data_IF_644723058165
#
_entry.id   IF_644723058165
#
_cell.length_a   1.000
_cell.length_b   1.000
_cell.length_c   1.000
_cell.angle_alpha   90.00
_cell.angle_beta   90.00
_cell.angle_gamma   90.00
#
_symmetry.space_group_name_H-M   'P 1'
#
loop_
_entity.id
_entity.type
_entity.pdbx_description
1 polymer ?
#
# COMPACT_ATOMS: atom_id res chain seq x y z
N UNK A 1 6.58 -2.97 11.89
CA UNK A 1 7.42 -3.13 13.57
C UNK A 1 8.14 -2.64 13.19
N UNK A 2 9.46 -3.11 12.08
CA UNK A 2 11.07 -2.56 11.81
C UNK A 2 10.58 -0.75 11.25
N UNK A 3 9.74 -0.37 10.39
CA UNK A 3 9.67 1.28 9.93
C UNK A 3 9.09 1.94 11.07
N UNK A 4 8.25 1.26 12.24
CA UNK A 4 7.78 2.06 13.46
C UNK A 4 8.73 2.34 14.46
N UNK A 5 9.50 1.30 14.43
CA UNK A 5 10.94 1.71 15.79
C UNK A 5 11.92 2.59 14.69
N UNK A 6 12.08 2.17 13.38
CA UNK A 6 12.73 3.44 12.78
C UNK A 6 12.25 5.02 12.86
N UNK A 7 10.89 5.10 12.73
CA UNK A 7 10.43 6.38 13.00
C UNK A 7 9.98 6.91 14.54
N UNK A 8 10.18 6.02 15.21
CA UNK A 8 9.91 6.30 16.64
C UNK A 8 12.18 7.08 17.05
N UNK A 9 12.54 6.65 16.40
CA UNK A 9 14.62 6.61 16.37
C UNK A 9 14.62 8.18 15.50
N UNK A 10 13.40 8.38 14.50
CA UNK A 10 13.65 9.30 13.91
C UNK A 10 12.53 10.84 14.29
N UNK A 11 11.97 10.34 15.50
CA UNK A 11 11.45 11.13 16.18
C UNK A 11 12.62 12.14 17.35
N UNK A 12 12.99 11.29 18.01
CA UNK A 12 13.83 11.74 18.88
C UNK A 12 15.26 12.15 18.51
N UNK A 13 15.66 11.81 17.18
CA UNK A 13 16.60 12.44 16.28
C UNK A 13 16.99 14.04 16.60
N UNK A 14 17.79 14.63 16.38
CA UNK A 14 18.25 16.36 16.41
C UNK A 14 19.15 16.50 15.13
N UNK A 15 20.06 15.44 14.64
CA UNK A 15 21.10 15.69 13.37
C UNK A 15 20.11 15.68 12.21
N UNK A 16 20.57 16.23 10.70
CA UNK A 16 19.87 16.34 9.66
C UNK A 16 20.57 15.24 9.11
N UNK A 17 21.51 14.75 9.48
CA UNK A 17 22.43 13.22 8.74
C UNK A 17 21.96 12.06 9.21
N UNK A 18 21.01 12.30 10.44
CA UNK A 18 20.36 11.03 11.19
C UNK A 18 18.81 11.05 10.62
N UNK A 19 18.15 12.16 10.45
CA UNK A 19 16.97 12.22 10.13
C UNK A 19 17.19 11.87 8.66
N UNK A 20 18.25 12.29 7.65
CA UNK A 20 18.24 11.10 6.04
C UNK A 20 18.31 9.97 6.37
N UNK A 21 19.36 9.23 7.06
CA UNK A 21 19.78 8.35 6.81
C UNK A 21 18.34 7.05 7.50
N UNK A 22 17.53 7.47 8.47
CA UNK A 22 16.27 6.83 9.16
C UNK A 22 15.47 7.13 7.97
N UNK A 23 15.02 8.24 7.24
CA UNK A 23 14.23 8.05 6.54
C UNK A 23 14.06 7.23 5.26
N UNK A 24 15.63 7.44 4.94
CA UNK A 24 16.07 5.90 3.97
C UNK A 24 15.96 4.86 3.99
N UNK A 25 16.06 4.80 5.61
CA UNK A 25 15.62 3.35 6.21
C UNK A 25 14.13 2.99 5.90
N UNK A 26 13.26 4.29 6.32
CA UNK A 26 12.20 3.86 7.06
C UNK A 26 11.89 3.86 4.92
N UNK A 27 11.90 4.19 4.32
CA UNK A 27 11.30 4.08 3.22
C UNK A 27 11.81 2.42 2.18
N UNK A 28 12.96 2.15 2.37
CA UNK A 28 13.42 0.87 2.45
C UNK A 28 12.34 -0.19 2.90
N UNK A 29 12.68 -0.09 4.32
CA UNK A 29 11.11 -1.40 4.91
C UNK A 29 10.15 -0.88 4.63
N UNK A 30 9.38 0.42 4.11
CA UNK A 30 8.40 0.39 3.83
C UNK A 30 8.01 -0.17 2.37
N UNK A 31 8.61 0.01 1.60
CA UNK A 31 8.65 -0.58 -0.16
C UNK A 31 8.31 -2.62 0.22
N UNK A 32 8.86 -3.16 1.25
CA UNK A 32 8.13 -4.67 1.23
C UNK A 32 6.62 -4.57 1.98
N UNK A 33 5.95 -3.74 1.94
CA UNK A 33 4.61 -4.15 2.67
C UNK A 33 3.69 -4.86 1.11
N UNK A 34 3.83 -3.89 0.37
CA UNK A 34 3.02 -3.71 -0.85
C UNK A 34 3.18 -5.24 -1.65
N UNK A 35 4.56 -5.59 -1.96
CA UNK A 35 4.17 -7.37 -2.42
C UNK A 35 4.20 -7.86 -1.71
N UNK A 36 3.73 -7.91 -0.31
CA UNK A 36 3.74 -9.25 1.02
C UNK A 36 2.12 -9.23 0.47
N UNK A 37 1.13 -8.04 0.91
CA UNK A 37 -0.18 -7.77 1.03
C UNK A 37 -0.75 -8.77 -0.40
N UNK A 38 0.24 -8.16 -1.63
CA UNK A 38 -0.30 -8.66 -3.38
C UNK A 38 0.04 -10.29 -3.24
N UNK A 39 0.75 -10.77 -2.57
CA UNK A 39 1.13 -12.21 -2.24
C UNK A 39 -0.21 -13.04 -1.70
N UNK A 40 -0.69 -11.94 0.06
CA UNK A 40 -2.12 -12.25 0.64
C UNK A 40 -2.86 -12.61 -0.29
N UNK A 41 -3.38 -11.19 -0.94
CA UNK A 41 -4.35 -11.54 -1.53
C UNK A 41 -5.00 -12.28 -2.74
N UNK A 42 -3.66 -12.64 -3.25
CA UNK A 42 -3.44 -14.00 -4.49
C UNK A 42 -3.46 -15.14 -4.48
N UNK A 43 -2.90 -15.38 -2.67
CA UNK A 43 -3.16 -16.39 -1.83
C UNK A 43 -4.43 -16.81 -1.33
N UNK A 44 -5.17 -16.15 -0.80
CA UNK A 44 -6.65 -16.03 -0.03
C UNK A 44 -7.91 -15.84 -0.92
N UNK A 45 -7.63 -15.06 -2.01
CA UNK A 45 -8.74 -14.86 -2.86
C UNK A 45 -8.45 -15.24 -3.92
N UNK A 46 -9.62 -15.78 -4.92
CA UNK A 46 -9.50 -15.91 -6.35
C UNK A 46 -9.65 -15.00 -7.29
N UNK A 47 -9.48 -15.50 -8.59
CA UNK A 47 -9.31 -13.91 -9.34
C UNK A 47 -10.70 -13.23 -9.78
N UNK A 48 -11.79 -13.94 -9.35
CA UNK A 48 -13.38 -13.48 -9.56
C UNK A 48 -13.57 -12.47 -8.63
N UNK A 49 -12.68 -12.69 -7.65
CA UNK A 49 -13.76 -11.53 -6.20
C UNK A 49 -12.24 -10.80 -5.85
N UNK A 50 -11.01 -11.10 -6.59
CA UNK A 50 -9.73 -10.26 -5.69
C UNK A 50 -9.33 -8.92 -6.13
N UNK A 51 -10.48 -8.76 -7.02
CA UNK A 51 -10.22 -6.97 -7.17
C UNK A 51 -11.14 -6.08 -6.74
N UNK A 52 -12.14 -6.76 -6.02
CA UNK A 52 -12.94 -6.39 -4.69
C UNK A 52 -12.17 -6.30 -3.56
N UNK A 53 -11.56 -7.10 -3.20
CA UNK A 53 -10.29 -7.01 -1.79
C UNK A 53 -9.23 -6.32 -2.40
N UNK A 54 -8.83 -5.95 -3.29
CA UNK A 54 -7.81 -5.29 -3.70
C UNK A 54 -8.27 -4.42 -3.87
N UNK A 55 -9.42 -3.32 -4.31
CA UNK A 55 -9.94 -2.40 -3.63
C UNK A 55 -10.39 -1.70 -2.45
N UNK A 56 -10.72 -2.99 -1.72
CA UNK A 56 -10.74 -2.86 -0.23
C UNK A 56 -9.59 -2.42 0.71
N UNK A 57 -8.40 -3.60 -0.06
CA UNK A 57 -7.03 -3.22 1.13
C UNK A 57 -6.52 -1.84 0.51
N UNK A 58 -6.55 -1.27 -0.50
CA UNK A 58 -6.10 -0.43 -1.26
C UNK A 58 -6.92 1.35 -0.24
N UNK A 59 -8.22 0.95 0.28
CA UNK A 59 -8.83 2.26 1.03
C UNK A 59 -8.38 2.44 2.44
N UNK A 60 -7.68 1.49 2.80
CA UNK A 60 -6.94 1.66 4.27
C UNK A 60 -5.47 2.14 3.68
N UNK A 61 -5.17 3.10 2.53
CA UNK A 61 -3.98 3.93 2.28
C UNK A 61 -4.90 5.54 2.46
N UNK A 62 -5.83 5.47 1.79
CA UNK A 62 -6.90 6.80 1.60
C UNK A 62 -7.36 6.97 3.17
N UNK A 63 -7.82 6.33 4.12
CA UNK A 63 -8.01 6.17 5.55
C UNK A 63 -7.04 6.80 6.16
N UNK A 64 -6.08 5.74 6.45
CA UNK A 64 -4.58 6.59 6.80
C UNK A 64 -4.35 7.72 6.32
N UNK A 65 -4.16 8.26 5.04
CA UNK A 65 -4.09 9.86 4.64
C UNK A 65 -4.82 10.91 4.75
N UNK A 66 -6.11 10.41 5.85
CA UNK A 66 -7.06 10.91 6.27
C UNK A 66 -7.10 11.26 7.69
N UNK A 67 -6.83 10.32 8.60
CA UNK A 67 -6.86 10.04 9.90
C UNK A 67 -5.53 10.12 10.85
N UNK A 68 -4.30 9.91 10.00
CA UNK A 68 -2.95 10.40 10.72
C UNK A 68 -2.79 12.01 10.67
N UNK A 69 -3.06 12.93 9.41
CA UNK A 69 -3.10 14.49 9.68
C UNK A 69 -4.05 15.02 11.11
N UNK A 70 -4.88 14.00 11.41
CA UNK A 70 -5.91 14.96 12.51
C UNK A 70 -5.03 14.05 13.19
N UNK A 71 -4.63 13.11 13.77
CA UNK A 71 -4.26 12.25 14.87
C UNK A 71 -3.18 13.43 15.17
N UNK A 72 -2.03 13.88 14.25
CA UNK A 72 -1.03 14.31 14.61
C UNK A 72 -1.11 16.18 14.82
N UNK A 73 -2.31 16.59 14.39
CA UNK A 73 -2.54 17.57 14.26
C UNK A 73 -2.95 18.20 16.03
N UNK A 74 -3.76 17.06 16.49
CA UNK A 74 -4.27 17.03 17.72
C UNK A 74 -2.66 16.71 18.78
N UNK A 75 -3.03 15.44 18.50
CA UNK A 75 -1.18 15.60 19.62
C UNK A 75 -0.31 16.77 19.63
N UNK A 76 -0.02 17.08 18.43
CA UNK A 76 1.02 18.24 18.58
C UNK A 76 0.71 19.42 18.83
N UNK A 77 -0.26 19.81 18.80
CA UNK A 77 -0.83 21.27 19.74
C UNK A 77 -0.71 20.92 21.01
N UNK A 78 -0.62 19.64 22.41
CA UNK A 78 -0.82 19.42 23.23
C UNK A 78 0.28 18.45 23.86
N UNK A 79 1.44 17.75 23.27
CA UNK A 79 2.51 17.52 23.43
C UNK A 79 3.73 17.17 22.31
N UNK A 80 3.53 18.38 21.43
CA UNK A 80 4.55 18.45 20.24
C UNK A 80 4.38 16.95 19.18
N UNK A 81 5.07 17.53 18.27
CA UNK A 81 5.20 16.60 16.64
C UNK A 81 5.41 15.00 17.28
N UNK A 82 6.50 15.27 18.01
CA UNK A 82 7.60 13.96 18.82
C UNK A 82 6.46 13.01 19.31
N UNK A 83 5.50 14.00 19.94
CA UNK A 83 4.76 13.13 20.34
C UNK A 83 3.57 12.24 19.63
N UNK A 84 3.17 13.03 18.59
CA UNK A 84 2.34 12.43 17.52
C UNK A 84 2.85 11.18 16.67
N UNK A 85 4.30 11.54 16.23
CA UNK A 85 5.00 10.36 15.23
C UNK A 85 5.40 8.97 16.68
N UNK A 86 5.50 9.16 17.79
CA UNK A 86 5.73 8.21 18.87
C UNK A 86 4.12 7.26 18.95
N UNK A 87 3.17 8.12 19.26
CA UNK A 87 2.05 7.70 18.99
C UNK A 87 1.58 6.58 17.58
N UNK A 88 1.45 7.35 16.49
CA UNK A 88 0.83 6.63 15.07
C UNK A 88 1.98 5.46 15.34
N UNK A 89 3.58 5.16 15.23
CA UNK A 89 4.50 4.59 15.77
C UNK A 89 4.22 3.60 16.13
N UNK A 90 4.12 3.86 17.66
CA UNK A 90 2.99 2.62 18.72
C UNK A 90 2.02 1.81 18.13
N UNK A 91 1.21 2.93 17.87
CA UNK A 91 0.09 1.87 16.92
C UNK A 91 0.93 0.69 15.38
N UNK A 92 0.96 1.53 14.76
CA UNK A 92 1.77 0.61 13.58
C UNK A 92 2.75 -0.48 14.27
N UNK A 93 3.41 -0.55 15.74
CA UNK A 93 4.03 -1.63 16.03
C UNK A 93 2.95 -2.43 16.58
N UNK A 94 2.13 -2.18 16.96
CA UNK A 94 1.15 -3.05 17.73
C UNK A 94 0.19 -3.97 16.37
N UNK A 95 0.10 -3.04 15.96
CA UNK A 95 -0.59 -4.05 14.61
C UNK A 95 0.44 -4.96 14.03
N UNK A 96 1.57 -4.35 13.82
CA UNK A 96 2.57 -5.32 13.10
C UNK A 96 2.82 -6.66 13.96
N UNK A 97 2.75 -6.76 15.47
CA UNK A 97 2.74 -7.51 16.37
C UNK A 97 1.66 -8.71 16.47
N UNK A 98 0.27 -7.55 16.03
CA UNK A 98 -0.65 -8.66 15.98
C UNK A 98 -1.02 -9.05 14.93
N UNK A 99 -0.93 -8.60 13.56
CA UNK A 99 -0.17 -9.84 12.03
C UNK A 99 0.32 -10.80 12.49
N UNK A 100 1.56 -10.33 13.00
CA UNK A 100 2.62 -11.80 13.43
C UNK A 100 1.84 -12.71 14.31
N UNK A 101 1.39 -12.66 14.77
CA UNK A 101 0.60 -13.35 15.33
C UNK A 101 -0.24 -14.38 15.03
N UNK A 102 -1.24 -13.29 14.14
CA UNK A 102 -2.86 -13.62 13.68
C UNK A 102 -2.74 -13.74 11.76
N UNK A 103 -1.55 -13.49 11.29
CA UNK A 103 -1.70 -13.48 9.82
C UNK A 103 -0.90 -14.92 9.07
N UNK A 104 -1.77 -15.45 8.46
CA UNK A 104 -1.05 -16.82 7.75
C UNK A 104 -1.16 -16.62 6.26
N UNK A 105 0.09 -17.30 6.07
CA UNK A 105 0.71 -16.79 4.61
C UNK A 105 -0.11 -17.18 3.48
N UNK A 106 -0.96 -18.66 3.72
CA UNK A 106 -1.55 -19.25 2.45
C UNK A 106 -2.67 -19.87 3.31
N UNK A 107 -3.69 -20.40 2.95
CA UNK A 107 -4.76 -21.28 3.55
C UNK A 107 -4.20 -22.89 3.83
N UNK A 108 -3.33 -23.47 2.76
CA UNK A 108 -2.91 -24.29 3.39
C UNK A 108 -2.11 -24.39 4.39
N UNK A 109 -1.31 -23.44 4.53
CA UNK A 109 -0.65 -23.36 6.36
C UNK A 109 -1.59 -23.48 7.22
N UNK A 110 -2.74 -23.61 7.55
CA UNK A 110 -4.11 -23.67 8.37
C UNK A 110 -4.29 -24.83 8.01
N UNK A 111 -4.23 -25.81 6.84
CA UNK A 111 -4.84 -27.17 6.36
C UNK A 111 -5.96 -27.10 5.05
N UNK A 112 -6.22 -25.84 4.87
CA UNK A 112 -7.25 -25.50 4.01
C UNK A 112 -6.62 -25.69 2.68
N UNK A 113 -7.84 -25.92 1.69
CA UNK A 113 -7.15 -26.47 0.01
C UNK A 113 -6.99 -24.86 -0.07
N UNK A 114 -5.96 -24.63 -0.98
CA UNK A 114 -5.89 -23.66 -2.37
C UNK A 114 -7.32 -23.15 -2.68
N UNK A 115 -6.96 -22.03 -2.81
CA UNK A 115 -8.35 -21.57 -3.27
C UNK A 115 -8.45 -21.62 -4.75
N UNK A 116 -7.71 -21.88 -5.76
CA UNK A 116 -8.50 -22.70 -7.21
C UNK A 116 -8.51 -23.46 -6.69
N UNK A 117 -8.36 -24.63 -6.18
CA UNK A 117 -9.05 -25.99 -5.81
C UNK A 117 -10.41 -25.81 -5.40
N UNK A 118 -10.91 -24.87 -3.77
CA UNK A 118 -11.94 -24.81 -3.23
C UNK A 118 -13.03 -23.94 -4.19
N UNK A 119 -12.42 -23.15 -4.85
CA UNK A 119 -13.17 -22.36 -6.14
C UNK A 119 -13.40 -23.24 -7.97
N UNK A 120 -12.77 -24.37 -7.58
CA UNK A 120 -12.44 -25.20 -9.17
C UNK A 120 -12.28 -24.33 -10.03
N UNK A 121 -11.51 -23.03 -10.02
CA UNK A 121 -10.82 -22.13 -11.04
C UNK A 121 -9.85 -22.96 -11.75
N UNK A 122 -9.89 -23.33 -12.93
CA UNK A 122 -9.00 -24.04 -13.91
C UNK A 122 -7.84 -23.69 -14.35
N UNK A 123 -7.72 -22.05 -14.60
CA UNK A 123 -7.08 -21.66 -14.53
C UNK A 123 -5.56 -21.37 -13.48
N UNK A 124 -6.30 -21.16 -12.28
CA UNK A 124 -5.54 -20.76 -11.13
C UNK A 124 -5.11 -21.95 -10.98
N UNK A 125 -5.73 -23.32 -11.12
CA UNK A 125 -4.76 -24.94 -10.94
C UNK A 125 -3.53 -24.48 -11.82
N UNK A 126 -4.59 -24.38 -13.33
CA UNK A 126 -2.99 -24.59 -14.25
C UNK A 126 -1.73 -23.77 -13.69
N UNK A 127 -2.17 -22.17 -13.48
CA UNK A 127 -0.79 -21.44 -13.30
C UNK A 127 -0.01 -21.90 -12.22
N UNK A 128 -0.61 -22.70 -10.97
CA UNK A 128 -0.17 -23.22 -9.89
C UNK A 128 0.84 -24.45 -10.37
N UNK A 129 0.27 -25.21 -11.11
CA UNK A 129 1.22 -26.71 -11.83
C UNK A 129 2.11 -25.93 -12.78
N UNK A 130 1.88 -25.35 -13.81
CA UNK A 130 3.05 -24.62 -14.44
C UNK A 130 4.14 -23.81 -13.14
N UNK A 131 3.64 -23.19 -12.85
CA UNK A 131 4.51 -22.86 -11.44
C UNK A 131 5.33 -23.67 -10.57
N UNK A 132 5.09 -24.83 -10.34
CA UNK A 132 5.40 -25.84 -9.58
C UNK A 132 6.96 -26.29 -9.60
N UNK A 133 7.34 -26.63 -11.36
CA UNK A 133 8.07 -26.47 -11.78
C UNK A 133 9.48 -26.33 -11.74
N UNK A 134 9.22 -24.65 -12.21
CA UNK A 134 10.21 -24.13 -12.31
C UNK A 134 11.24 -23.51 -10.87
N UNK A 135 12.70 -23.25 -11.20
CA UNK A 135 13.03 -22.24 -9.91
C UNK A 135 13.15 -20.91 -9.80
N UNK A 136 13.50 -20.57 -8.52
CA UNK A 136 13.31 -19.18 -8.19
C UNK A 136 13.83 -17.82 -9.32
N UNK A 137 15.17 -18.41 -9.70
CA UNK A 137 15.70 -17.57 -10.75
C UNK A 137 14.85 -17.66 -12.07
N UNK A 138 14.68 -18.44 -12.72
CA UNK A 138 13.34 -19.02 -13.81
C UNK A 138 12.39 -17.99 -14.07
N UNK A 139 11.52 -18.32 -12.82
CA UNK A 139 10.40 -17.23 -12.12
C UNK A 139 10.87 -16.33 -12.89
N UNK A 140 11.92 -15.39 -11.62
CA UNK A 140 12.67 -14.00 -11.78
C UNK A 140 13.12 -13.47 -13.21
N UNK A 141 13.47 -14.53 -13.70
CA UNK A 141 14.46 -13.97 -15.23
C UNK A 141 13.31 -13.80 -16.20
N UNK A 142 12.16 -15.17 -16.50
CA UNK A 142 11.41 -15.44 -17.40
C UNK A 142 9.98 -13.91 -17.33
N UNK A 143 9.37 -13.98 -16.04
CA UNK A 143 8.26 -13.60 -15.79
C UNK A 143 8.41 -11.88 -15.26
N UNK A 144 9.48 -11.45 -15.01
CA UNK A 144 10.12 -10.68 -13.91
C UNK A 144 10.60 -9.17 -15.35
N UNK A 145 12.28 -10.23 -15.41
CA UNK A 145 13.16 -9.41 -16.47
C UNK A 145 12.34 -9.63 -18.06
N UNK A 146 12.60 -10.37 -18.39
CA UNK A 146 11.95 -10.67 -19.93
C UNK A 146 10.81 -10.43 -19.97
N UNK A 147 9.69 -10.12 -19.49
CA UNK A 147 8.27 -9.53 -19.91
C UNK A 147 8.10 -8.34 -19.51
N UNK A 148 8.07 -8.02 -21.23
CA UNK A 148 7.81 -6.27 -21.26
C UNK A 148 6.29 -5.70 -20.66
N UNK A 149 5.03 -6.44 -20.43
CA UNK A 149 4.39 -6.17 -20.17
C UNK A 149 4.65 -5.54 -18.69
N UNK A 150 5.53 -6.07 -17.57
CA UNK A 150 6.02 -6.16 -16.82
C UNK A 150 6.37 -4.12 -16.69
N UNK A 151 7.11 -4.33 -17.38
CA UNK A 151 8.02 -2.96 -17.64
C UNK A 151 6.98 -1.89 -17.93
N UNK A 152 6.06 -2.27 -18.87
CA UNK A 152 5.43 -1.46 -19.14
C UNK A 152 4.20 -0.86 -18.17
N UNK A 153 3.77 -1.68 -17.35
CA UNK A 153 3.16 -1.62 -16.30
C UNK A 153 4.31 -0.65 -14.85
N UNK A 154 4.86 -1.09 -15.17
CA UNK A 154 5.58 -0.53 -14.01
C UNK A 154 6.49 1.33 -14.47
N UNK A 155 6.38 1.75 -15.79
CA UNK A 155 6.71 2.54 -16.02
C UNK A 155 4.95 3.89 -15.74
N UNK A 156 4.11 2.91 -16.14
CA UNK A 156 2.84 3.64 -15.92
C UNK A 156 2.89 4.24 -14.43
N UNK A 157 3.02 2.73 -13.56
CA UNK A 157 3.14 3.26 -12.48
C UNK A 157 4.03 4.26 -11.89
N UNK A 158 4.83 4.88 -12.21
CA UNK A 158 6.38 5.22 -12.62
C UNK A 158 5.31 7.02 -12.50
N UNK A 159 5.08 6.81 -13.71
CA UNK A 159 4.34 8.05 -13.95
C UNK A 159 2.80 8.42 -13.16
N UNK A 160 1.84 7.20 -12.65
CA UNK A 160 0.89 8.15 -11.58
C UNK A 160 1.30 8.44 -10.67
N UNK A 161 2.62 7.70 -10.28
CA UNK A 161 2.54 8.10 -8.54
C UNK A 161 3.71 9.52 -8.74
N UNK A 162 4.37 9.95 -9.36
CA UNK A 162 4.93 11.29 -9.65
C UNK A 162 3.74 12.17 -9.88
N UNK A 163 2.51 11.90 -10.21
CA UNK A 163 1.59 13.14 -10.26
C UNK A 163 0.94 12.89 -8.88
N UNK A 164 0.84 11.72 -8.69
CA UNK A 164 0.10 11.37 -6.90
C UNK A 164 0.92 12.16 -5.92
N UNK A 165 2.63 12.34 -6.24
CA UNK A 165 3.74 12.60 -5.17
C UNK A 165 3.25 14.07 -5.70
N UNK A 166 3.25 14.60 -6.24
CA UNK A 166 3.40 16.49 -6.78
C UNK A 166 2.09 16.94 -6.14
N UNK A 167 0.67 16.33 -5.84
CA UNK A 167 -0.19 16.47 -5.22
C UNK A 167 -0.20 16.65 -3.82
N UNK A 168 0.12 15.34 -3.44
CA UNK A 168 -0.02 15.17 -1.97
C UNK A 168 1.02 15.48 -1.30
N UNK A 169 2.45 15.91 -1.63
CA UNK A 169 3.41 16.22 -0.73
C UNK A 169 3.88 18.05 -1.41
N UNK A 170 3.41 18.28 -2.40
CA UNK A 170 3.97 19.51 -2.72
C UNK A 170 2.59 20.41 -2.85
N UNK A 171 0.95 19.86 -3.36
CA UNK A 171 -0.34 20.52 -3.39
C UNK A 171 -0.32 21.70 -2.48
N UNK A 172 0.06 21.28 -1.42
CA UNK A 172 -0.77 22.45 -0.11
C UNK A 172 0.10 23.38 -0.50
N UNK A 173 1.45 23.25 -0.20
CA UNK A 173 2.57 24.46 -0.67
C UNK A 173 2.88 25.45 -1.95
N UNK A 174 2.03 24.56 -3.32
CA UNK A 174 2.16 25.31 -4.26
C UNK A 174 0.73 26.28 -4.04
N UNK A 175 -0.33 25.59 -3.83
CA UNK A 175 -1.39 26.56 -4.00
C UNK A 175 -1.23 27.51 -2.05
N UNK A 176 -0.97 27.35 -1.32
CA UNK A 176 -0.55 28.37 -0.36
C UNK A 176 0.65 29.63 -0.35
N UNK A 177 1.28 29.11 -1.51
CA UNK A 177 2.74 30.15 -1.72
C UNK A 177 2.38 30.61 -3.14
N UNK A 178 1.95 29.87 -3.87
CA UNK A 178 1.91 30.42 -5.36
C UNK A 178 0.57 30.75 -5.65
N UNK A 179 -0.68 30.71 -5.29
CA UNK A 179 -1.57 30.78 -5.52
C UNK A 179 -2.77 31.76 -5.10
N UNK A 180 -1.55 32.10 -3.48
CA UNK A 180 -2.25 32.54 -2.44
C UNK A 180 -3.58 32.15 -1.66
N UNK A 181 -3.82 31.13 -1.87
CA UNK A 181 -4.83 30.38 -0.81
C UNK A 181 -4.81 29.85 0.04
N UNK A 182 -5.38 30.24 1.11
CA UNK A 182 -5.63 29.92 2.25
C UNK A 182 -5.36 28.43 2.84
N UNK A 183 -5.16 27.78 3.87
CA UNK A 183 -3.85 26.69 3.85
C UNK A 183 -5.54 25.76 4.44
N UNK A 184 -6.49 26.55 5.11
CA UNK A 184 -7.73 25.60 5.00
C UNK A 184 -8.22 24.84 3.78
N UNK A 185 -8.45 25.79 2.54
CA UNK A 185 -8.77 25.63 1.31
C UNK A 185 -8.04 24.59 0.66
N UNK A 186 -6.48 24.70 0.61
CA UNK A 186 -5.27 23.98 0.47
C UNK A 186 -5.60 22.79 0.73
N UNK A 187 -5.68 22.88 1.65
CA UNK A 187 -6.22 21.31 2.17
C UNK A 187 -7.29 20.50 2.24
N UNK A 188 -8.34 21.45 1.97
CA UNK A 188 -9.81 20.59 1.78
C UNK A 188 -9.69 20.11 0.13
N UNK A 189 -8.63 20.80 -0.54
CA UNK A 189 -8.55 20.23 -2.27
C UNK A 189 -7.12 19.13 -2.25
N UNK A 190 -6.21 18.51 -1.29
CA UNK A 190 -6.32 17.61 -1.42
C UNK A 190 -6.70 16.54 -0.77
N UNK A 191 -7.81 17.09 0.37
CA UNK A 191 -8.87 15.89 1.13
C UNK A 191 -9.89 15.34 0.02
N UNK A 192 -10.16 16.46 -0.59
CA UNK A 192 -11.36 16.17 -2.23
C UNK A 192 -10.27 15.23 -3.17
N UNK A 193 -9.68 14.93 -3.53
CA UNK A 193 -8.28 14.54 -4.30
C UNK A 193 -8.17 12.86 -3.31
N UNK A 194 -8.14 12.81 -2.24
CA UNK A 194 -8.06 11.19 -1.63
C UNK A 194 -9.37 10.74 -1.57
N UNK A 195 -10.39 11.35 -1.22
CA UNK A 195 -11.72 10.83 -1.12
C UNK A 195 -11.98 10.97 -2.68
N UNK A 196 -12.12 11.39 -3.82
CA UNK A 196 -11.83 10.84 -5.45
C UNK A 196 -10.96 9.95 -5.26
N UNK A 197 -9.76 9.16 -5.20
CA UNK A 197 -8.87 8.38 -5.14
C UNK A 197 -9.69 7.08 -4.64
N UNK A 198 -10.72 7.11 -3.31
CA UNK A 198 -11.22 6.20 -3.00
C UNK A 198 -12.39 5.80 -3.31
N UNK A 199 -13.16 6.79 -3.41
CA UNK A 199 -14.34 6.28 -4.36
C UNK A 199 -14.31 5.68 -6.25
N UNK A 200 -12.72 6.17 -6.56
CA UNK A 200 -12.56 5.70 -7.49
C UNK A 200 -12.31 4.05 -7.94
N UNK A 201 -11.36 3.94 -6.58
CA UNK A 201 -10.78 2.92 -6.64
C UNK A 201 -11.99 1.68 -6.18
N UNK A 202 -12.54 1.85 -5.24
CA UNK A 202 -13.93 1.13 -5.11
C UNK A 202 -15.17 0.50 -6.30
N UNK A 203 -15.19 1.82 -7.17
CA UNK A 203 -15.88 1.99 -8.41
C UNK A 203 -15.08 1.12 -9.31
N UNK A 204 -13.66 1.15 -9.39
CA UNK A 204 -12.79 0.52 -10.73
C UNK A 204 -12.67 -1.11 -10.19
N UNK A 205 -12.35 -1.32 -8.63
CA UNK A 205 -12.33 -2.67 -8.77
C UNK A 205 -13.88 -3.40 -8.31
N UNK A 206 -14.60 -3.02 -7.81
CA UNK A 206 -15.98 -3.54 -8.38
C UNK A 206 -16.36 -3.72 -9.42
N UNK A 207 -16.61 -3.16 -10.30
CA UNK A 207 -16.47 -2.79 -11.96
C UNK A 207 -16.23 -3.93 -12.34
N UNK A 208 -14.65 -3.70 -12.35
CA UNK A 208 -13.14 -5.01 -12.96
C UNK A 208 -14.23 -6.50 -12.74
N UNK A 209 -14.55 -6.72 -11.75
CA UNK A 209 -14.55 -8.31 -10.94
C UNK A 209 -16.38 -8.26 -12.06
N UNK A 210 -17.46 -7.33 -11.92
CA UNK A 210 -18.57 -7.61 -12.17
C UNK A 210 -18.83 -7.41 -14.29
N UNK A 211 -18.15 -6.23 -14.59
CA UNK A 211 -18.19 -6.18 -15.82
C UNK A 211 -16.92 -7.49 -16.69
N UNK A 212 -15.84 -7.48 -16.48
CA UNK A 212 -15.11 -8.12 -16.81
C UNK A 212 -14.59 -9.71 -16.07
N UNK A 213 -15.76 -10.26 -15.40
CA UNK A 213 -15.68 -11.33 -14.57
C UNK A 213 -13.71 -11.48 -14.62
N UNK A 214 -13.34 -10.71 -13.72
CA UNK A 214 -11.95 -10.85 -13.49
C UNK A 214 -11.07 -11.12 -14.18
N UNK A 215 -11.28 -10.68 -15.63
CA UNK A 215 -10.20 -11.32 -16.89
C UNK A 215 -9.78 -9.45 -17.22
N UNK A 216 -8.63 -9.45 -16.83
CA UNK A 216 -8.07 -8.41 -16.33
C UNK A 216 -6.63 -8.24 -17.69
N UNK A 217 -6.71 -8.81 -18.95
CA UNK A 217 -6.13 -8.86 -19.89
C UNK A 217 -5.30 -9.95 -21.01
#
# INVERSE_FOLDING_TARGET
IVTGVVNILFGFSTSLWAFAVLWALNAFFQGWGSPVCARLLTAWYSRTERGGWWALWNTAHNVGGALIPIVMAATALHYGWRAGMTIACCLAILAGLYLCWRLRDRPQAVGLPAVGDWRHDALEIAQQQEGAGLTRKEIFTRYVLLNPYIWLLSLCYVLVYVVRAAINDWGNLYMSETLGVDLVTANTAVTMFELGGFIGALVAGWGSDKLFNGNRG
#
